data_IF_072633217304
#
_entry.id   IF_072633217304
#
_cell.length_a   1.000
_cell.length_b   1.000
_cell.length_c   1.000
_cell.angle_alpha   90.00
_cell.angle_beta   90.00
_cell.angle_gamma   90.00
#
_symmetry.space_group_name_H-M   'P 1'
#
loop_
_entity.id
_entity.type
_entity.pdbx_description
1 polymer ?
#
# COMPACT_ATOMS: atom_id res chain seq x y z
N UNK A 1 -12.88 -11.61 -15.76
CA UNK A 1 -12.05 -11.91 -17.17
C UNK A 1 -13.44 -11.31 -17.57
N UNK A 2 -13.03 -10.03 -18.11
CA UNK A 2 -13.74 -9.55 -19.16
C UNK A 2 -13.66 -9.28 -20.39
N UNK A 3 -14.76 -9.62 -21.44
CA UNK A 3 -14.53 -10.41 -22.65
C UNK A 3 -14.90 -9.50 -23.69
N UNK A 4 -14.37 -8.62 -24.39
CA UNK A 4 -14.84 -7.93 -25.64
C UNK A 4 -15.76 -9.09 -26.54
N UNK A 5 -16.51 -8.88 -27.48
CA UNK A 5 -17.42 -9.57 -28.16
C UNK A 5 -16.69 -10.87 -28.83
N UNK A 6 -17.13 -11.97 -27.99
CA UNK A 6 -16.53 -13.62 -28.13
C UNK A 6 -15.77 -14.09 -26.65
N UNK A 7 -15.10 -13.07 -25.98
CA UNK A 7 -14.52 -13.65 -24.75
C UNK A 7 -13.12 -14.05 -25.35
N UNK A 8 -11.81 -14.21 -26.56
CA UNK A 8 -11.43 -14.79 -27.21
C UNK A 8 -10.14 -13.81 -27.48
N UNK A 9 -10.59 -12.51 -27.89
CA UNK A 9 -9.74 -11.23 -28.01
C UNK A 9 -8.58 -11.22 -26.84
N UNK A 10 -7.51 -11.18 -26.80
CA UNK A 10 -6.95 -10.55 -25.46
C UNK A 10 -6.97 -9.07 -26.26
N UNK A 11 -7.59 -8.12 -24.62
CA UNK A 11 -7.42 -6.99 -24.58
C UNK A 11 -6.13 -6.46 -23.87
N UNK A 12 -5.58 -5.39 -24.67
CA UNK A 12 -4.55 -4.53 -23.75
C UNK A 12 -4.99 -3.32 -23.28
N UNK A 13 -5.35 -3.53 -21.56
CA UNK A 13 -5.71 -2.64 -20.89
C UNK A 13 -4.20 -1.81 -20.57
N UNK A 14 -4.94 -0.11 -21.09
CA UNK A 14 -3.76 0.67 -20.56
C UNK A 14 -3.66 0.48 -18.63
N UNK A 15 -2.40 0.92 -18.28
CA UNK A 15 -2.29 0.58 -16.75
C UNK A 15 -2.81 1.62 -16.60
N UNK A 16 -3.06 2.86 -16.50
CA UNK A 16 -3.86 4.04 -16.38
C UNK A 16 -5.16 3.67 -16.68
N UNK A 17 -6.24 3.12 -16.88
CA UNK A 17 -7.42 3.17 -17.21
C UNK A 17 -8.34 3.09 -16.00
N UNK A 18 -9.76 2.95 -16.16
CA UNK A 18 -10.28 2.85 -15.23
C UNK A 18 -10.64 1.55 -14.70
N UNK A 19 -10.94 0.76 -15.88
CA UNK A 19 -11.16 -0.79 -15.87
C UNK A 19 -9.31 -1.48 -15.04
N UNK A 20 -7.88 -0.53 -15.52
CA UNK A 20 -7.18 -1.21 -14.53
C UNK A 20 -6.83 -0.94 -13.05
N UNK A 21 -7.97 -0.24 -12.52
CA UNK A 21 -8.05 0.46 -11.41
C UNK A 21 -9.63 0.22 -10.41
N UNK A 22 -10.24 -1.17 -11.28
CA UNK A 22 -11.13 -1.72 -11.08
C UNK A 22 -11.12 -2.24 -9.37
N UNK A 23 -11.58 -2.21 -8.51
CA UNK A 23 -11.35 -2.52 -7.30
C UNK A 23 -9.88 -1.87 -6.49
N UNK A 24 -9.63 -0.67 -6.76
CA UNK A 24 -8.47 -0.30 -6.35
C UNK A 24 -8.13 1.17 -6.58
N UNK A 25 -8.12 2.18 -5.38
CA UNK A 25 -7.90 4.01 -5.82
C UNK A 25 -6.10 3.65 -6.35
N UNK A 26 -5.64 2.79 -6.47
CA UNK A 26 -3.91 2.98 -7.21
C UNK A 26 -4.33 2.09 -8.34
N UNK A 27 -3.43 2.49 -9.43
CA UNK A 27 -2.23 2.26 -10.35
C UNK A 27 -1.83 0.93 -10.08
N UNK A 28 -1.86 -0.33 -11.47
CA UNK A 28 -0.77 -1.50 -10.73
C UNK A 28 0.66 -1.34 -10.40
N UNK A 29 1.05 -0.20 -11.06
CA UNK A 29 2.58 0.28 -10.80
C UNK A 29 2.19 1.58 -9.54
N UNK A 30 1.24 1.41 -8.43
CA UNK A 30 1.32 2.01 -7.46
C UNK A 30 0.96 0.90 -6.43
N UNK A 31 0.81 -0.39 -6.53
CA UNK A 31 1.01 -1.48 -5.79
C UNK A 31 2.43 -2.18 -5.45
N UNK A 32 2.82 -1.25 -4.25
CA UNK A 32 4.62 -1.78 -3.77
C UNK A 32 4.50 -1.07 -2.43
N UNK A 33 5.40 -1.42 -1.86
CA UNK A 33 5.83 -0.64 -0.56
C UNK A 33 6.31 0.84 -0.35
N UNK A 34 6.56 0.88 -1.69
CA UNK A 34 7.33 2.74 -2.30
C UNK A 34 6.00 3.61 -1.46
N UNK A 35 4.79 3.25 -2.00
CA UNK A 35 3.64 4.29 -2.39
C UNK A 35 3.00 4.30 -1.29
N UNK A 36 2.45 3.62 -0.50
CA UNK A 36 2.06 3.38 1.04
C UNK A 36 3.13 4.28 1.60
N UNK A 37 4.62 3.92 1.99
CA UNK A 37 5.61 4.46 2.63
C UNK A 37 5.75 5.76 2.60
N UNK A 38 5.13 6.96 1.16
CA UNK A 38 5.24 8.03 0.73
C UNK A 38 4.03 8.34 0.91
N UNK A 39 2.99 7.50 1.41
CA UNK A 39 1.89 8.31 1.61
C UNK A 39 1.61 8.50 3.37
N UNK A 40 2.15 7.92 4.11
CA UNK A 40 2.90 7.83 5.59
C UNK A 40 3.74 8.69 5.70
N UNK A 41 4.64 8.88 5.29
CA UNK A 41 5.98 9.98 5.17
C UNK A 41 5.01 11.07 5.18
N UNK A 42 4.58 11.24 3.97
CA UNK A 42 3.84 12.55 3.54
C UNK A 42 2.86 13.59 4.97
N UNK A 43 2.26 12.29 5.61
CA UNK A 43 1.55 13.08 6.21
C UNK A 43 1.93 13.08 8.16
N UNK A 44 3.14 12.06 7.97
CA UNK A 44 3.67 12.15 9.11
C UNK A 44 4.80 13.91 9.32
N UNK A 45 5.12 14.07 7.66
CA UNK A 45 6.31 15.06 8.23
C UNK A 45 5.28 16.61 8.18
N UNK A 46 4.57 16.52 7.32
CA UNK A 46 3.41 17.35 8.03
C UNK A 46 2.70 17.48 9.44
N UNK A 47 2.14 16.36 10.09
CA UNK A 47 1.56 16.29 11.24
C UNK A 47 2.64 16.26 12.38
N UNK A 48 3.64 15.82 12.34
CA UNK A 48 4.29 15.90 13.78
C UNK A 48 5.09 16.99 13.73
N UNK A 49 5.48 18.26 13.30
CA UNK A 49 6.01 19.81 13.87
C UNK A 49 4.84 20.29 14.09
N UNK A 50 3.56 20.12 14.24
CA UNK A 50 2.08 20.40 14.54
C UNK A 50 1.67 20.04 15.85
N UNK A 51 2.48 18.72 16.37
CA UNK A 51 1.15 17.66 17.21
C UNK A 51 0.23 17.57 16.96
N UNK A 52 -0.13 17.22 15.45
CA UNK A 52 -1.30 16.74 15.15
C UNK A 52 -1.57 15.60 14.96
N UNK A 53 -0.57 14.87 14.87
CA UNK A 53 -0.24 13.08 15.17
C UNK A 53 -0.60 12.35 16.10
N UNK A 54 -1.66 11.71 16.86
CA UNK A 54 -1.30 11.21 18.12
C UNK A 54 -1.50 9.54 17.49
N UNK A 55 -0.59 8.54 17.78
CA UNK A 55 -0.36 7.34 18.05
C UNK A 55 -0.77 6.69 19.03
N UNK A 56 -1.23 5.18 18.90
CA UNK A 56 -1.54 4.39 20.17
C UNK A 56 -0.97 3.27 19.42
N UNK A 57 -0.18 2.34 20.68
CA UNK A 57 0.56 1.52 20.53
C UNK A 57 -0.79 0.20 21.34
N UNK A 58 -1.08 -0.83 19.95
CA UNK A 58 -1.99 -1.93 20.22
C UNK A 58 -1.00 -3.51 20.69
N UNK A 59 0.49 -3.14 20.75
CA UNK A 59 1.11 -4.47 21.14
C UNK A 59 1.28 -5.46 20.03
N UNK A 60 1.35 -6.30 20.20
CA UNK A 60 2.37 -7.47 19.38
C UNK A 60 0.59 -8.21 18.71
N UNK A 61 0.56 -8.39 17.23
CA UNK A 61 -0.33 -9.61 17.33
C UNK A 61 0.17 -10.31 15.95
N UNK A 62 -0.28 -11.56 15.74
CA UNK A 62 0.00 -12.56 15.27
C UNK A 62 -0.74 -12.48 13.53
N UNK A 63 0.18 -12.40 12.76
CA UNK A 63 -0.45 -12.19 11.46
C UNK A 63 -0.43 -12.96 10.51
N UNK A 64 -0.64 -14.69 10.40
CA UNK A 64 -0.35 -15.34 9.04
C UNK A 64 1.12 -16.18 8.89
N UNK A 65 1.05 -16.20 10.70
CA UNK A 65 2.15 -16.71 11.94
C UNK A 65 3.24 -15.76 11.85
N UNK A 66 3.44 -14.92 11.32
CA UNK A 66 4.19 -13.61 11.37
C UNK A 66 3.95 -12.79 12.81
N UNK A 67 5.01 -12.51 13.78
CA UNK A 67 4.70 -11.28 14.76
C UNK A 67 4.95 -10.57 14.32
N UNK A 68 3.91 -8.92 14.77
CA UNK A 68 3.86 -8.20 14.37
C UNK A 68 3.83 -6.94 15.09
N UNK A 69 4.08 -6.10 15.30
CA UNK A 69 4.03 -4.77 16.26
C UNK A 69 2.63 -3.86 15.62
N UNK A 70 1.48 -3.51 16.49
CA UNK A 70 0.49 -2.93 15.83
C UNK A 70 0.85 -1.62 16.26
N UNK A 71 0.37 -0.43 15.35
CA UNK A 71 0.13 1.13 15.96
C UNK A 71 -1.12 1.38 15.09
N UNK A 72 -1.70 1.91 16.07
CA UNK A 72 -2.71 3.08 15.29
C UNK A 72 -2.26 4.20 15.26
N UNK A 73 -1.88 5.28 13.55
CA UNK A 73 -1.62 6.84 13.48
C UNK A 73 -3.06 7.73 13.43
N UNK A 74 -3.73 8.62 14.33
CA UNK A 74 -5.00 9.21 14.13
C UNK A 74 -4.62 10.84 13.63
N UNK A 75 -5.23 11.07 12.96
CA UNK A 75 -5.17 12.89 12.46
C UNK A 75 -6.35 13.08 12.79
N UNK A 76 -6.10 14.97 12.57
CA UNK A 76 -7.30 15.70 13.11
C UNK A 76 -8.38 15.38 11.43
N UNK A 77 -9.76 15.39 11.91
CA UNK A 77 -10.91 15.47 10.89
C UNK A 77 -10.91 16.22 10.00
N UNK A 78 -10.22 17.81 9.77
CA UNK A 78 -10.14 18.84 9.34
C UNK A 78 -9.67 18.49 7.70
N UNK A 79 -10.48 18.09 6.67
CA UNK A 79 -9.76 17.82 5.32
C UNK A 79 -9.23 19.20 4.95
N UNK A 80 -9.49 20.33 5.33
CA UNK A 80 -8.67 21.42 4.96
C UNK A 80 -7.70 21.15 5.22
N UNK A 81 -7.17 20.63 6.20
CA UNK A 81 -6.00 20.10 6.61
C UNK A 81 -4.72 19.55 5.78
N UNK A 82 -5.72 19.24 4.69
CA UNK A 82 -4.96 18.43 3.63
C UNK A 82 -4.53 16.77 4.02
N UNK A 83 -4.36 15.91 4.82
CA UNK A 83 -3.81 15.11 5.21
C UNK A 83 -4.71 13.73 4.02
N UNK A 84 -4.06 12.95 4.06
CA UNK A 84 -4.58 11.64 2.99
C UNK A 84 -5.27 11.37 4.11
N UNK A 85 -5.51 10.97 5.29
CA UNK A 85 -6.75 10.02 5.89
C UNK A 85 -6.27 10.35 7.45
N UNK A 86 -8.16 10.12 7.98
CA UNK A 86 -8.16 10.55 9.52
C UNK A 86 -7.40 9.92 10.41
N UNK A 87 -7.47 8.18 9.78
CA UNK A 87 -6.88 7.21 10.74
C UNK A 87 -6.61 6.38 9.67
N UNK A 88 -4.70 5.44 10.53
CA UNK A 88 -4.59 4.46 9.86
C UNK A 88 -4.02 3.55 11.02
N UNK A 89 -3.85 1.85 10.51
CA UNK A 89 -3.82 1.14 11.79
C UNK A 89 -2.69 0.26 10.39
N UNK A 90 -1.33 0.10 11.51
CA UNK A 90 -0.16 -0.46 11.05
C UNK A 90 0.30 -1.48 11.66
N UNK A 91 0.78 -2.64 10.75
CA UNK A 91 1.15 -3.87 11.06
C UNK A 91 2.83 -3.84 11.06
N UNK A 92 3.86 -3.86 11.89
CA UNK A 92 4.77 -3.75 10.95
C UNK A 92 5.65 -5.59 11.72
N UNK A 93 6.03 -5.95 10.81
CA UNK A 93 7.04 -6.90 10.91
C UNK A 93 7.83 -6.47 12.27
N UNK A 94 7.69 -7.56 13.57
CA UNK A 94 8.78 -7.17 14.78
C UNK A 94 10.10 -7.26 14.62
N UNK A 95 10.86 -8.25 13.30
CA UNK A 95 11.95 -8.90 13.08
C UNK A 95 12.54 -8.17 12.40
N UNK A 96 11.79 -7.70 10.84
CA UNK A 96 12.06 -7.41 9.98
C UNK A 96 12.35 -5.44 9.43
N UNK A 97 11.19 -5.11 10.60
CA UNK A 97 11.03 -3.82 10.67
C UNK A 97 10.18 -2.88 9.71
N UNK A 98 9.52 -4.01 8.93
CA UNK A 98 8.90 -3.79 7.33
C UNK A 98 7.22 -3.23 7.54
N UNK A 99 6.70 -2.48 7.60
CA UNK A 99 5.18 -2.46 7.37
C UNK A 99 4.55 -3.91 6.53
N UNK A 100 3.94 -4.15 7.03
CA UNK A 100 3.29 -5.99 5.91
C UNK A 100 2.04 -5.63 6.21
N UNK A 101 1.13 -4.89 6.64
CA UNK A 101 -0.42 -4.47 6.56
C UNK A 101 -0.29 -3.11 7.03
N UNK A 102 -1.24 -2.71 6.06
CA UNK A 102 -2.06 -1.21 6.44
C UNK A 102 -3.13 -1.34 5.94
N UNK A 103 -4.27 -0.90 7.04
CA UNK A 103 -5.66 0.03 6.99
C UNK A 103 -5.85 1.62 6.70
N UNK A 104 -6.46 1.70 6.02
CA UNK A 104 -6.74 3.30 5.95
C UNK A 104 -8.10 3.63 6.49
N UNK A 105 -8.27 4.62 6.96
CA UNK A 105 -9.61 4.71 7.31
C UNK A 105 -9.94 6.20 7.00
N UNK A 106 -10.85 6.69 6.06
CA UNK A 106 -11.50 8.12 5.35
C UNK A 106 -11.82 8.84 6.76
N UNK A 107 -12.13 10.23 6.34
CA UNK A 107 -12.56 11.19 7.41
C UNK A 107 -13.94 10.98 8.36
N UNK A 108 -14.69 9.68 7.36
CA UNK A 108 -16.03 9.40 7.93
C UNK A 108 -15.84 8.00 8.80
N UNK A 109 -14.44 7.30 9.04
CA UNK A 109 -13.99 6.43 9.49
C UNK A 109 -14.24 5.30 9.07
N UNK A 110 -14.57 4.84 7.90
CA UNK A 110 -15.10 4.17 6.80
C UNK A 110 -13.75 3.55 6.42
N UNK A 111 -13.12 2.21 6.85
CA UNK A 111 -12.56 1.56 5.99
C UNK A 111 -12.31 1.89 4.08
N UNK A 112 -11.28 2.61 3.74
CA UNK A 112 -11.02 2.99 2.40
C UNK A 112 -10.47 2.04 1.75
N UNK A 113 -8.99 1.76 2.07
CA UNK A 113 -8.05 1.00 1.18
C UNK A 113 -7.20 0.14 2.30
N UNK A 114 -7.08 -1.25 2.27
CA UNK A 114 -6.16 -1.88 2.73
C UNK A 114 -5.19 -2.40 1.98
N UNK A 115 -3.63 -2.43 2.81
CA UNK A 115 -2.30 -3.35 1.99
C UNK A 115 -2.25 -4.52 2.75
N UNK A 116 -1.63 -5.35 2.00
CA UNK A 116 -1.35 -6.90 2.76
C UNK A 116 -0.06 -7.24 1.90
N UNK A 117 0.82 -6.97 1.98
CA UNK A 117 2.22 -7.42 1.61
C UNK A 117 2.40 -9.15 2.04
N UNK A 118 2.11 -10.30 1.38
CA UNK A 118 2.35 -11.35 1.31
C UNK A 118 3.54 -11.99 1.13
N UNK A 119 4.63 -12.96 1.22
CA UNK A 119 5.52 -13.89 1.59
C UNK A 119 6.19 -12.54 0.50
N UNK A 120 6.97 -11.93 1.46
CA UNK A 120 7.80 -11.07 1.18
C UNK A 120 9.46 -11.20 1.69
N UNK A 121 10.36 -11.27 0.65
CA UNK A 121 11.83 -11.68 0.62
C UNK A 121 12.25 -10.62 0.27
N UNK A 122 12.87 -10.16 1.11
CA UNK A 122 13.78 -9.09 1.54
C UNK A 122 15.57 -9.16 0.95
N UNK A 123 15.77 -10.49 0.51
CA UNK A 123 17.05 -11.15 -0.46
C UNK A 123 16.23 -11.74 -1.65
N UNK A 124 15.72 -11.44 -2.42
CA UNK A 124 15.23 -11.79 -3.55
C UNK A 124 16.02 -12.99 -4.97
N UNK A 125 17.44 -11.94 -4.38
CA UNK A 125 18.38 -12.58 -5.99
C UNK A 125 18.29 -11.85 -7.06
N UNK A 126 17.63 -10.92 -6.93
CA UNK A 126 17.53 -9.79 -8.33
C UNK A 126 18.70 -8.90 -8.82
N UNK A 127 18.86 -9.73 -9.54
CA UNK A 127 20.07 -8.78 -10.42
C UNK A 127 19.85 -7.92 -11.47
N UNK A 128 20.61 -6.76 -12.27
CA UNK A 128 20.35 -5.74 -12.72
C UNK A 128 19.77 -5.88 -13.86
N UNK A 129 19.93 -7.54 -14.79
CA UNK A 129 19.26 -7.82 -16.02
C UNK A 129 17.77 -8.01 -15.53
N UNK A 130 17.24 -8.14 -14.26
CA UNK A 130 15.77 -8.04 -13.34
C UNK A 130 15.29 -6.64 -14.09
N UNK A 131 16.32 -5.36 -14.05
CA UNK A 131 15.42 -4.21 -14.31
C UNK A 131 15.96 -3.39 -15.59
N UNK A 132 16.29 -4.13 -16.86
CA UNK A 132 16.58 -4.08 -17.94
C UNK A 132 15.08 -4.46 -18.70
N UNK A 133 14.35 -3.37 -19.28
CA UNK A 133 13.31 -3.83 -20.08
C UNK A 133 13.64 -4.29 -21.48
N UNK A 134 14.72 -4.33 -21.75
CA UNK A 134 15.22 -5.11 -22.97
C UNK A 134 15.30 -6.70 -22.46
N UNK A 135 15.68 -6.55 -21.08
CA UNK A 135 15.75 -8.35 -21.11
C UNK A 135 15.48 -9.44 -21.77
N UNK A 136 16.22 -9.99 -22.38
CA UNK A 136 15.47 -11.68 -23.25
C UNK A 136 14.83 -12.64 -22.89
N UNK A 137 15.20 -12.85 -21.77
CA UNK A 137 14.16 -13.09 -20.90
C UNK A 137 12.85 -13.04 -20.48
N UNK A 138 12.16 -11.92 -20.41
CA UNK A 138 11.04 -11.50 -20.19
C UNK A 138 10.44 -11.71 -21.69
N UNK A 139 9.86 -12.75 -22.13
CA UNK A 139 9.08 -13.03 -22.99
C UNK A 139 7.29 -12.20 -23.36
N UNK A 140 8.03 -10.92 -23.49
CA UNK A 140 6.97 -9.88 -23.99
C UNK A 140 6.11 -10.29 -25.41
#
# INVERSE_FOLDING_TARGET
REGGVLGIVPVTIGLDTPVAKRGTNHLVSEVGFSHLLSLIEKDYVKAAPKGHIRRVNHGFETLEGRKTYKVESILPRDEKLGYYCYRMMHWTDYLRGIEVKSEVFNFKDELQEAYYYKDVNGSPGFTDADFDPRNKAYKL
#
